data_IF_657281125289
#
_entry.id   IF_657281125289
#
_cell.length_a   1.000
_cell.length_b   1.000
_cell.length_c   1.000
_cell.angle_alpha   90.00
_cell.angle_beta   90.00
_cell.angle_gamma   90.00
#
_symmetry.space_group_name_H-M   'P 1'
#
loop_
_entity.id
_entity.type
_entity.pdbx_description
1 polymer ?
#
# COMPACT_ATOMS: atom_id res chain seq x y z
N UNK A 1 14.14 6.93 23.88
CA UNK A 1 14.42 7.51 22.66
C UNK A 1 14.62 6.03 21.51
N UNK A 2 13.39 5.62 20.82
CA UNK A 2 13.77 4.33 20.25
C UNK A 2 12.62 4.69 19.49
N UNK A 3 11.39 5.31 19.36
CA UNK A 3 10.05 5.02 18.53
C UNK A 3 10.28 5.43 16.63
N UNK A 4 11.07 5.91 16.98
CA UNK A 4 11.18 7.10 15.22
C UNK A 4 12.32 5.92 14.44
N UNK A 5 13.15 5.45 15.19
CA UNK A 5 13.91 3.92 14.17
C UNK A 5 13.09 2.62 14.00
N UNK A 6 12.42 2.66 14.76
CA UNK A 6 11.42 1.33 14.33
C UNK A 6 10.23 1.65 13.05
N UNK A 7 9.83 2.65 13.42
CA UNK A 7 8.71 3.22 12.56
C UNK A 7 9.28 3.91 11.36
N UNK A 8 10.74 4.22 11.20
CA UNK A 8 11.28 4.38 9.92
C UNK A 8 12.41 2.79 9.20
N UNK A 9 12.24 2.10 9.95
CA UNK A 9 12.42 0.96 9.53
C UNK A 9 11.43 -0.13 9.10
N UNK A 10 10.16 0.12 9.34
CA UNK A 10 9.05 -0.26 8.83
C UNK A 10 8.18 0.41 7.24
N UNK A 11 8.59 1.92 7.58
CA UNK A 11 8.48 2.66 6.26
C UNK A 11 9.55 2.25 5.12
N UNK A 12 10.93 1.79 5.44
CA UNK A 12 11.63 1.06 4.52
C UNK A 12 11.32 0.26 3.81
N UNK A 13 10.81 -0.92 4.97
CA UNK A 13 10.36 -2.18 4.21
C UNK A 13 9.06 -1.78 3.34
N UNK A 14 8.42 -0.90 3.79
CA UNK A 14 7.36 -0.66 2.99
C UNK A 14 7.28 -0.26 1.85
N UNK A 15 7.97 0.92 1.63
CA UNK A 15 8.90 1.17 0.40
C UNK A 15 9.13 0.28 -0.63
N UNK A 16 10.15 -0.88 0.12
CA UNK A 16 10.76 -1.71 -0.82
C UNK A 16 10.12 -2.23 -1.47
N UNK A 17 8.80 -3.20 -0.70
CA UNK A 17 7.55 -4.04 -1.12
C UNK A 17 6.84 -3.19 -1.87
N UNK A 18 6.99 -2.15 -1.93
CA UNK A 18 5.61 -1.28 -2.75
C UNK A 18 6.50 -1.42 -4.24
N UNK A 19 7.51 -1.17 -4.54
CA UNK A 19 8.17 -0.56 -5.60
C UNK A 19 8.91 -2.09 -5.89
N UNK A 20 8.92 -3.09 -5.26
CA UNK A 20 8.93 -4.43 -5.47
C UNK A 20 8.22 -5.50 -6.48
N UNK A 21 7.07 -4.99 -6.49
CA UNK A 21 5.67 -5.95 -6.81
C UNK A 21 6.21 -6.54 -8.18
N UNK A 22 5.59 -7.81 -8.64
CA UNK A 22 5.57 -8.83 -9.50
C UNK A 22 5.03 -8.22 -10.88
N UNK A 23 3.80 -7.47 -10.73
CA UNK A 23 2.65 -6.70 -11.74
C UNK A 23 3.26 -5.16 -12.21
N UNK A 24 4.13 -4.93 -13.24
CA UNK A 24 4.68 -3.19 -13.36
C UNK A 24 3.07 -2.41 -12.85
N UNK A 25 1.96 -2.84 -13.41
CA UNK A 25 0.60 -1.47 -13.28
C UNK A 25 0.60 -1.86 -11.83
N UNK A 26 0.73 -2.42 -11.16
CA UNK A 26 1.11 -2.77 -9.38
C UNK A 26 1.84 -1.46 -8.40
N UNK A 27 3.18 -1.93 -9.33
CA UNK A 27 4.64 -1.29 -8.84
C UNK A 27 3.83 0.04 -9.36
N UNK A 28 3.67 0.62 -10.16
CA UNK A 28 3.09 2.56 -10.54
C UNK A 28 1.98 2.74 -9.82
N UNK A 29 0.97 2.17 -9.56
CA UNK A 29 -0.15 2.32 -8.53
C UNK A 29 0.49 2.51 -7.34
N UNK A 30 0.86 1.34 -6.56
CA UNK A 30 1.20 1.26 -5.14
C UNK A 30 2.52 1.63 -4.82
N UNK A 31 3.67 1.43 -5.66
CA UNK A 31 4.89 2.28 -5.50
C UNK A 31 4.48 3.55 -5.24
N UNK A 32 4.31 3.65 -6.60
CA UNK A 32 3.86 5.63 -6.67
C UNK A 32 3.32 6.52 -5.18
N UNK A 33 2.42 5.73 -5.28
CA UNK A 33 1.19 6.39 -3.68
C UNK A 33 1.91 5.75 -2.89
N UNK A 34 2.76 5.08 -2.40
CA UNK A 34 4.22 4.90 -1.17
C UNK A 34 4.66 5.81 -1.38
N UNK A 35 6.01 6.18 -2.25
CA UNK A 35 6.62 6.85 -2.55
C UNK A 35 6.41 8.81 -2.49
N UNK A 36 5.09 9.04 -2.60
CA UNK A 36 4.87 9.91 -2.31
C UNK A 36 3.93 10.16 -1.09
N UNK A 37 3.33 9.24 -0.33
CA UNK A 37 2.79 9.80 0.69
C UNK A 37 3.27 9.12 2.36
N UNK A 38 4.13 8.05 1.95
CA UNK A 38 4.49 7.26 3.04
C UNK A 38 5.31 8.18 4.18
N UNK A 39 5.96 9.29 4.02
CA UNK A 39 6.55 10.20 4.83
C UNK A 39 5.40 10.66 5.46
N UNK A 40 4.52 10.94 5.15
CA UNK A 40 3.69 11.56 6.29
C UNK A 40 2.21 10.54 6.51
N UNK A 41 2.82 9.19 6.71
CA UNK A 41 1.50 8.22 7.33
C UNK A 41 2.02 8.37 9.01
N UNK A 42 0.98 8.00 9.32
CA UNK A 42 0.66 7.47 10.80
C UNK A 42 1.10 6.08 11.21
N UNK A 43 1.22 5.91 12.45
CA UNK A 43 1.40 4.66 13.03
C UNK A 43 0.49 3.83 12.95
N UNK A 44 -0.80 3.84 12.74
CA UNK A 44 -1.93 3.27 12.18
C UNK A 44 -2.09 2.78 10.51
N UNK A 45 -1.58 4.58 9.90
CA UNK A 45 -1.32 4.27 8.81
C UNK A 45 -0.49 3.18 7.99
N UNK A 46 0.59 3.26 8.67
CA UNK A 46 1.87 1.97 8.83
C UNK A 46 1.06 0.66 8.78
N UNK A 47 0.38 -0.02 9.81
CA UNK A 47 -0.16 -0.67 10.32
C UNK A 47 -1.07 -1.27 9.11
N UNK A 48 -1.73 -0.25 8.81
CA UNK A 48 -2.77 -0.40 7.28
C UNK A 48 -1.99 -1.00 6.49
N UNK A 49 -1.33 0.00 6.08
CA UNK A 49 -0.45 -0.54 4.71
C UNK A 49 0.09 -1.50 5.06
N UNK A 50 0.51 -1.80 5.98
CA UNK A 50 1.16 -3.47 6.24
C UNK A 50 0.35 -4.53 5.66
N UNK A 51 -1.02 -4.45 6.19
CA UNK A 51 -1.79 -5.43 5.75
C UNK A 51 -2.49 -5.36 4.49
N UNK A 52 -2.36 -4.33 3.50
CA UNK A 52 -2.58 -4.43 2.10
C UNK A 52 -1.60 -4.73 1.33
N UNK A 53 -0.21 -4.65 2.36
CA UNK A 53 0.99 -5.60 1.60
C UNK A 53 1.23 -6.93 1.46
N UNK A 54 0.10 -7.47 2.37
CA UNK A 54 -0.26 -9.05 2.70
C UNK A 54 -1.03 -9.42 1.30
N UNK A 55 -2.22 -8.02 0.62
CA UNK A 55 -2.98 -8.81 -0.53
C UNK A 55 -1.94 -8.86 -1.83
N UNK A 56 -2.48 -10.12 -3.06
CA UNK A 56 -1.67 -10.80 -3.97
C UNK A 56 -2.36 -9.12 -4.44
N UNK A 57 -1.59 -9.12 -6.04
CA UNK A 57 -1.14 -7.92 -6.72
C UNK A 57 -2.53 -8.39 -7.83
N UNK A 58 -2.77 -9.47 -7.95
CA UNK A 58 -3.55 -9.92 -8.74
C UNK A 58 -5.10 -9.29 -8.35
N UNK A 59 -5.60 -9.72 -6.78
CA UNK A 59 -6.44 -9.39 -6.14
C UNK A 59 -6.45 -7.58 -6.39
N UNK A 60 -5.40 -6.96 -6.02
CA UNK A 60 -4.94 -5.52 -6.46
C UNK A 60 -5.63 -4.90 -7.76
N UNK A 61 -5.11 -5.75 -8.55
CA UNK A 61 -5.50 -5.38 -9.88
C UNK A 61 -6.72 -4.89 -10.55
N UNK A 62 -7.20 -7.04 -9.93
CA UNK A 62 -8.75 -6.82 -9.96
C UNK A 62 -9.93 -5.59 -9.38
N UNK A 63 -9.64 -5.27 -8.53
CA UNK A 63 -10.28 -4.52 -7.99
C UNK A 63 -9.96 -2.80 -8.39
N UNK A 64 -8.41 -2.42 -8.43
CA UNK A 64 -8.29 -1.16 -9.21
C UNK A 64 -9.04 -1.21 -10.53
N UNK A 65 -8.96 -2.24 -11.30
CA UNK A 65 -10.09 -2.51 -12.92
C UNK A 65 -11.22 -2.42 -12.52
N UNK A 66 -11.86 -2.61 -11.69
CA UNK A 66 -13.39 -2.85 -11.09
C UNK A 66 -13.64 -3.83 -11.58
N UNK A 67 -13.15 -5.24 -11.93
CA UNK A 67 -13.55 -6.63 -11.97
C UNK A 67 -13.96 -7.33 -11.24
N UNK A 68 -13.25 -7.21 -9.83
CA UNK A 68 -14.09 -7.31 -8.22
C UNK A 68 -14.52 -6.11 -7.64
N UNK A 69 -14.98 -6.59 -6.27
CA UNK A 69 -15.24 -5.68 -5.17
C UNK A 69 -14.28 -5.93 -4.57
N UNK A 70 -14.32 -5.20 -3.58
CA UNK A 70 -13.07 -4.89 -2.55
C UNK A 70 -13.64 -6.00 -1.05
N UNK A 71 -13.51 -6.74 -0.77
CA UNK A 71 -13.54 -7.96 0.71
C UNK A 71 -14.15 -6.72 1.11
N UNK A 72 -14.99 -7.36 1.82
CA UNK A 72 -15.46 -5.72 3.35
C UNK A 72 -14.18 -6.21 4.27
N UNK A 73 -13.51 -7.34 4.31
CA UNK A 73 -12.31 -7.98 5.45
C UNK A 73 -11.10 -6.45 4.97
N UNK A 74 -10.78 -6.34 3.69
CA UNK A 74 -9.66 -5.67 3.28
C UNK A 74 -10.21 -4.01 2.97
N UNK A 75 -11.75 -3.77 3.11
CA UNK A 75 -11.84 -2.47 3.16
C UNK A 75 -11.16 -1.52 4.08
N UNK A 76 -10.88 -0.80 3.56
CA UNK A 76 -9.53 0.87 4.28
C UNK A 76 -10.14 1.80 3.62
N UNK A 77 -10.10 2.91 4.49
CA UNK A 77 -10.00 4.37 3.64
C UNK A 77 -8.39 4.37 3.05
N UNK A 78 -7.65 3.64 3.52
CA UNK A 78 -6.49 3.88 2.86
C UNK A 78 -5.90 2.87 1.36
N UNK A 79 -6.69 1.93 1.86
CA UNK A 79 -6.91 0.84 0.46
C UNK A 79 -7.89 1.62 -0.77
N UNK A 80 -8.60 2.41 -0.21
CA UNK A 80 -9.56 3.11 -1.36
C UNK A 80 -8.61 4.01 -1.78
N UNK A 81 -7.84 4.51 -1.32
CA UNK A 81 -7.05 5.71 -1.53
C UNK A 81 -6.24 5.25 -2.76
N UNK A 82 -5.65 4.15 -2.31
CA UNK A 82 -4.64 3.71 -3.15
C UNK A 82 -5.38 3.09 -4.11
N UNK A 83 -6.40 2.59 -4.60
CA UNK A 83 -6.83 2.15 -5.43
C UNK A 83 -7.90 3.16 -6.24
N UNK A 84 -7.57 4.29 -5.97
CA UNK A 84 -8.24 5.47 -6.49
C UNK A 84 -6.90 6.29 -7.33
N UNK A 85 -5.65 5.80 -6.73
CA UNK A 85 -4.49 6.40 -7.36
C UNK A 85 -4.08 6.55 -8.85
N UNK A 86 -4.48 7.46 -9.31
CA UNK A 86 -3.46 7.36 -10.63
C UNK A 86 -2.04 8.28 -10.98
N UNK A 87 -1.67 7.49 -11.35
CA UNK A 87 0.30 7.82 -11.41
C UNK A 87 0.22 8.98 -12.40
#
# INVERSE_FOLDING_TARGET
>A
MTASSETETRRKRLLWRATHRGIKEMDLILGGFVVQHLGGFSEDEITDLERIMEIPDQDMLSWATRQAEVPPEHLSPLLTRILAYTP
#
